data_IF_511371738082
#
_entry.id   IF_511371738082
#
_cell.length_a   1.000
_cell.length_b   1.000
_cell.length_c   1.000
_cell.angle_alpha   90.00
_cell.angle_beta   90.00
_cell.angle_gamma   90.00
#
_symmetry.space_group_name_H-M   'P 1'
#
loop_
_entity.id
_entity.type
_entity.pdbx_description
1 polymer ?
#
# COMPACT_ATOMS: atom_id res chain seq x y z
N UNK A 1 14.87 34.62 -20.16
CA UNK A 1 14.21 35.38 -19.06
C UNK A 1 12.87 33.83 -18.39
N UNK A 2 11.71 33.45 -19.47
CA UNK A 2 11.01 32.86 -20.03
C UNK A 2 11.70 31.27 -19.56
N UNK A 3 12.70 31.07 -19.96
CA UNK A 3 13.40 29.85 -19.50
C UNK A 3 13.46 28.97 -17.96
N UNK A 4 14.04 30.58 -17.37
CA UNK A 4 14.47 30.71 -16.00
C UNK A 4 12.64 30.48 -15.45
N UNK A 5 11.56 31.03 -15.44
CA UNK A 5 10.33 30.86 -14.99
C UNK A 5 9.96 29.60 -15.12
N UNK A 6 10.09 29.01 -15.92
CA UNK A 6 9.37 27.56 -16.32
C UNK A 6 10.53 26.55 -14.99
N UNK A 7 12.03 26.76 -15.51
CA UNK A 7 12.56 26.13 -14.44
C UNK A 7 12.38 26.43 -12.51
N UNK A 8 11.50 27.50 -12.61
CA UNK A 8 11.51 28.18 -11.10
C UNK A 8 9.97 27.01 -10.82
N UNK A 9 8.91 27.16 -11.88
CA UNK A 9 7.70 26.36 -11.36
C UNK A 9 7.80 24.75 -11.72
N UNK A 10 8.65 24.30 -12.76
CA UNK A 10 8.97 22.89 -12.51
C UNK A 10 10.20 22.71 -10.88
N UNK A 11 10.47 23.47 -10.26
CA UNK A 11 11.35 23.21 -8.79
C UNK A 11 10.02 23.00 -7.84
N UNK A 12 9.28 24.01 -8.18
CA UNK A 12 7.88 24.13 -7.42
C UNK A 12 7.35 23.12 -7.36
N UNK A 13 6.80 22.43 -8.40
CA UNK A 13 6.28 21.45 -8.83
C UNK A 13 6.38 20.54 -8.15
N UNK A 14 8.09 20.12 -8.45
CA UNK A 14 8.94 18.61 -7.71
C UNK A 14 8.96 18.84 -6.31
N UNK A 15 8.98 20.31 -5.81
CA UNK A 15 8.52 20.37 -4.35
C UNK A 15 7.39 20.16 -3.79
N UNK A 16 6.22 20.45 -4.50
CA UNK A 16 5.11 20.10 -3.76
C UNK A 16 5.06 18.76 -4.04
N UNK A 17 5.12 18.14 -5.22
CA UNK A 17 4.77 16.60 -5.12
C UNK A 17 5.51 15.79 -4.11
N UNK A 18 6.72 15.74 -3.88
CA UNK A 18 7.54 15.40 -2.63
C UNK A 18 7.08 15.50 -1.29
N UNK A 19 6.50 16.52 -1.22
CA UNK A 19 5.31 17.09 0.21
C UNK A 19 4.13 15.96 -0.05
N UNK A 20 3.50 15.71 -1.16
CA UNK A 20 2.34 14.69 -0.81
C UNK A 20 2.64 13.59 -0.59
N UNK A 21 3.98 13.34 -1.32
CA UNK A 21 4.37 11.81 -0.92
C UNK A 21 4.48 11.43 0.35
N UNK A 22 5.33 12.93 0.90
CA UNK A 22 5.32 12.59 2.42
C UNK A 22 4.68 12.23 3.42
N UNK A 23 3.01 13.38 2.82
CA UNK A 23 2.27 13.05 3.94
C UNK A 23 1.57 11.71 3.40
N UNK A 24 1.11 11.01 2.27
CA UNK A 24 0.87 9.77 2.12
C UNK A 24 2.15 8.51 2.58
N UNK A 25 3.23 9.10 3.43
CA UNK A 25 4.33 7.62 3.65
C UNK A 25 3.42 7.99 5.07
N UNK A 26 3.43 9.14 5.73
CA UNK A 26 3.47 8.93 7.44
C UNK A 26 2.18 8.51 7.20
N UNK A 27 1.33 8.79 6.82
CA UNK A 27 -0.48 8.38 6.22
C UNK A 27 -0.16 6.79 6.97
N UNK A 28 0.12 6.12 6.21
CA UNK A 28 0.52 4.58 5.93
C UNK A 28 1.27 4.44 7.43
N UNK A 29 2.53 5.29 7.67
CA UNK A 29 2.81 4.90 8.94
C UNK A 29 2.54 4.94 10.31
N UNK A 30 1.75 5.42 10.29
CA UNK A 30 0.70 6.06 11.62
C UNK A 30 -0.37 4.49 11.74
N UNK A 31 -0.64 4.46 10.55
CA UNK A 31 -1.53 2.96 10.11
C UNK A 31 -1.64 2.00 10.72
N UNK A 32 0.08 1.67 10.30
CA UNK A 32 0.72 0.41 10.25
C UNK A 32 0.86 0.59 11.93
N UNK A 33 1.76 1.58 12.56
CA UNK A 33 1.80 1.59 14.09
C UNK A 33 0.57 1.08 15.30
N UNK A 34 -0.19 1.85 14.63
CA UNK A 34 -1.94 1.60 15.30
C UNK A 34 -2.43 0.04 15.25
N UNK A 35 -2.41 -0.34 14.31
CA UNK A 35 -2.27 -1.76 13.66
C UNK A 35 -1.55 -2.86 14.57
N UNK A 36 -0.03 -2.79 14.78
CA UNK A 36 0.98 -3.04 15.21
C UNK A 36 0.62 -3.37 16.63
N UNK A 37 0.92 -1.95 17.09
CA UNK A 37 -0.05 -1.76 18.61
C UNK A 37 -1.42 -2.83 19.11
N UNK A 38 -2.13 -2.60 18.19
CA UNK A 38 -3.36 -3.66 18.75
C UNK A 38 -3.16 -4.84 18.20
N UNK A 39 -2.74 -5.36 17.63
CA UNK A 39 -1.82 -6.46 17.46
C UNK A 39 -1.32 -7.01 18.51
N UNK A 40 -0.10 -6.64 19.26
CA UNK A 40 0.55 -6.73 20.09
C UNK A 40 -0.25 -7.40 21.44
N UNK A 41 -1.40 -6.58 21.68
CA UNK A 41 -2.09 -6.18 22.63
C UNK A 41 -2.77 -7.63 22.66
N UNK A 42 -3.54 -7.97 21.55
CA UNK A 42 -4.12 -9.18 21.05
C UNK A 42 -3.54 -10.64 21.35
N UNK A 43 -2.45 -10.55 20.91
CA UNK A 43 -0.78 -11.45 21.36
C UNK A 43 -0.81 -11.79 22.64
N UNK A 44 -0.51 -10.62 23.24
CA UNK A 44 -0.05 -10.58 25.02
C UNK A 44 -1.28 -10.91 26.34
N UNK A 45 -2.97 -10.52 25.23
CA UNK A 45 -3.90 -11.17 25.74
C UNK A 45 -4.20 -12.43 25.61
N UNK A 46 -3.89 -13.28 24.75
CA UNK A 46 -4.18 -14.51 23.96
C UNK A 46 -2.88 -15.25 24.64
N UNK A 47 -1.59 -15.13 25.48
CA UNK A 47 -0.84 -15.86 25.89
C UNK A 47 -1.34 -15.58 27.17
N UNK A 48 -1.77 -14.45 27.83
CA UNK A 48 -2.49 -14.43 29.28
C UNK A 48 -3.75 -15.56 29.63
N UNK A 49 -4.33 -15.62 28.30
CA UNK A 49 -5.35 -16.43 28.70
C UNK A 49 -5.07 -17.36 28.37
N UNK A 50 -4.27 -18.55 28.47
CA UNK A 50 -3.52 -19.65 27.48
C UNK A 50 -2.68 -19.96 28.98
N UNK A 51 -2.61 -19.28 29.14
CA UNK A 51 -1.69 -19.12 30.96
C UNK A 51 -2.76 -19.54 31.84
N UNK A 52 -4.02 -18.93 32.04
CA UNK A 52 -4.73 -19.06 32.87
C UNK A 52 -5.78 -20.46 32.86
N UNK A 53 -6.19 -20.53 31.52
CA UNK A 53 -6.77 -21.63 30.98
C UNK A 53 -5.94 -22.63 31.42
N UNK A 54 -4.90 -22.67 31.47
CA UNK A 54 -3.85 -23.85 31.29
C UNK A 54 -4.12 -24.60 33.49
N UNK A 55 -4.31 -23.49 33.71
CA UNK A 55 -3.79 -23.87 35.62
C UNK A 55 -5.26 -24.44 35.69
N UNK A 56 -6.54 -24.20 34.87
CA UNK A 56 -7.68 -24.46 35.30
C UNK A 56 -7.98 -25.92 34.64
N UNK A 57 -7.46 -26.44 33.58
CA UNK A 57 -7.28 -27.75 32.96
C UNK A 57 -6.92 -28.62 33.22
N UNK A 58 -6.31 -28.63 34.07
CA UNK A 58 -5.93 -29.92 35.32
C UNK A 58 -6.62 -30.47 35.77
N UNK A 59 -7.40 -29.86 35.87
CA UNK A 59 -8.83 -30.30 37.37
C UNK A 59 -10.03 -30.99 36.97
N UNK A 60 -9.97 -31.01 35.27
CA UNK A 60 -11.14 -31.81 35.03
C UNK A 60 -10.85 -32.60 34.43
N UNK A 61 -11.40 -33.73 34.64
CA UNK A 61 -10.97 -35.34 33.72
C UNK A 61 -11.46 -34.95 32.01
N UNK A 62 -10.72 -36.13 31.36
CA UNK A 62 -10.80 -36.95 29.97
C UNK A 62 -12.38 -36.47 29.32
N UNK A 63 -13.56 -36.05 29.35
CA UNK A 63 -14.44 -35.72 28.39
C UNK A 63 -14.62 -34.79 27.36
N UNK A 64 -13.54 -33.95 27.14
CA UNK A 64 -14.24 -32.82 26.03
C UNK A 64 -12.56 -32.35 25.37
N UNK A 65 -11.75 -33.44 25.43
CA UNK A 65 -10.24 -33.36 24.71
C UNK A 65 -9.75 -33.00 23.34
N UNK A 66 -11.22 -33.13 22.32
CA UNK A 66 -11.71 -32.30 21.50
C UNK A 66 -11.96 -31.05 21.24
N UNK A 67 -12.22 -30.47 22.48
CA UNK A 67 -12.43 -28.71 22.31
C UNK A 67 -11.59 -28.02 22.49
N UNK A 68 -10.74 -28.65 23.72
CA UNK A 68 -9.17 -28.63 24.41
C UNK A 68 -8.41 -28.45 22.78
N UNK A 69 -7.70 -29.61 22.18
CA UNK A 69 -7.36 -29.15 20.75
C UNK A 69 -7.44 -28.19 20.14
N UNK A 70 -9.02 -27.98 20.04
CA UNK A 70 -9.77 -27.13 19.21
C UNK A 70 -9.24 -25.85 19.63
N UNK A 71 -9.19 -25.63 20.98
CA UNK A 71 -9.13 -24.19 21.54
C UNK A 71 -7.92 -23.81 21.34
N UNK A 72 -6.67 -25.11 21.91
CA UNK A 72 -5.11 -24.90 21.47
C UNK A 72 -4.87 -24.32 20.02
N UNK A 73 -5.38 -25.32 19.09
CA UNK A 73 -5.56 -24.74 17.76
C UNK A 73 -5.69 -23.48 17.59
N UNK A 74 -6.77 -22.54 17.49
CA UNK A 74 -7.39 -21.39 17.07
C UNK A 74 -6.27 -20.41 18.70
N UNK A 75 -5.89 -20.69 19.33
CA UNK A 75 -4.94 -19.55 20.58
C UNK A 75 -3.74 -19.45 19.94
N UNK A 76 -3.14 -20.54 18.97
CA UNK A 76 -1.56 -20.71 18.66
C UNK A 76 -1.91 -20.46 17.32
N UNK A 77 -2.72 -20.77 16.61
CA UNK A 77 -2.80 -19.32 15.64
C UNK A 77 -3.30 -18.22 15.32
N UNK A 78 -3.66 -17.72 16.25
CA UNK A 78 -4.03 -16.64 16.65
C UNK A 78 -2.61 -16.10 17.13
N UNK A 79 -1.69 -16.65 18.14
CA UNK A 79 -0.19 -15.66 18.34
C UNK A 79 0.77 -15.94 16.92
N UNK A 80 0.32 -17.06 15.81
CA UNK A 80 1.25 -16.89 14.68
C UNK A 80 0.99 -15.39 13.76
N UNK A 81 -0.61 -15.60 14.10
CA UNK A 81 -0.87 -14.48 12.69
C UNK A 81 -0.72 -13.01 13.49
N UNK A 82 -0.87 -12.33 14.91
CA UNK A 82 -0.52 -11.28 15.08
C UNK A 82 0.95 -10.95 14.98
N UNK A 83 1.38 -12.30 15.59
CA UNK A 83 3.00 -11.65 15.86
C UNK A 83 3.70 -11.46 14.35
N UNK A 84 2.93 -12.13 13.05
CA UNK A 84 3.33 -11.93 11.79
C UNK A 84 3.02 -10.17 11.50
N UNK A 85 1.98 -10.22 11.76
CA UNK A 85 1.64 -8.66 11.61
C UNK A 85 1.80 -7.29 12.48
N UNK A 86 2.80 -8.02 14.09
CA UNK A 86 3.68 -7.21 14.83
C UNK A 86 4.77 -6.63 13.75
N UNK A 87 5.42 -7.74 13.39
CA UNK A 87 7.04 -8.24 12.51
C UNK A 87 6.81 -6.93 11.62
N UNK A 88 5.80 -7.37 10.41
CA UNK A 88 5.93 -7.18 9.37
C UNK A 88 5.30 -5.23 9.33
N UNK A 89 4.23 -4.86 10.00
CA UNK A 89 4.13 -3.84 10.53
C UNK A 89 5.37 -2.95 11.19
N UNK A 90 6.13 -3.40 12.00
CA UNK A 90 7.31 -2.94 12.24
C UNK A 90 8.32 -2.53 10.82
N UNK A 91 8.50 -3.82 10.41
CA UNK A 91 9.79 -3.47 9.11
C UNK A 91 9.40 -2.66 8.13
N UNK A 92 7.77 -2.27 8.03
CA UNK A 92 7.36 -1.74 6.84
C UNK A 92 7.42 -0.10 7.12
N UNK A 93 7.25 0.18 8.89
CA UNK A 93 7.34 1.25 9.29
C UNK A 93 8.62 1.83 9.52
N UNK A 94 9.80 1.03 9.68
CA UNK A 94 11.41 1.45 9.62
C UNK A 94 11.71 1.84 8.46
N UNK A 95 11.75 0.57 7.48
CA UNK A 95 12.20 0.32 6.10
C UNK A 95 11.64 0.94 4.86
N UNK A 96 10.56 1.31 5.17
CA UNK A 96 9.41 2.63 4.09
C UNK A 96 10.24 3.60 3.97
N UNK A 97 10.20 4.59 5.19
CA UNK A 97 10.84 5.92 5.08
C UNK A 97 12.70 5.80 5.02
N UNK A 98 13.12 4.99 5.40
CA UNK A 98 14.55 4.52 5.41
C UNK A 98 14.85 4.34 3.53
N UNK A 99 14.38 3.64 3.12
CA UNK A 99 14.38 3.60 0.96
C UNK A 99 14.09 4.57 0.88
N UNK A 100 12.80 5.34 1.17
CA UNK A 100 12.83 6.75 0.50
C UNK A 100 13.33 7.85 0.62
N UNK A 101 14.35 8.19 2.01
CA UNK A 101 15.15 8.52 2.05
C UNK A 101 16.76 8.82 1.07
N UNK A 102 17.48 7.20 1.26
CA UNK A 102 18.51 6.57 0.86
C UNK A 102 18.21 6.40 -0.45
N UNK A 103 17.30 6.34 -1.04
CA UNK A 103 17.24 6.13 -2.20
C UNK A 103 17.78 7.08 -3.64
N UNK A 104 17.95 6.56 -4.87
CA UNK A 104 18.14 7.65 -5.96
C UNK A 104 16.61 8.45 -6.59
N UNK A 105 16.95 9.65 -6.98
CA UNK A 105 15.50 10.46 -7.14
C UNK A 105 14.56 9.76 -7.78
N UNK A 106 13.77 9.69 -7.51
CA UNK A 106 12.08 9.40 -7.51
C UNK A 106 12.08 7.78 -6.42
N UNK A 107 12.46 7.21 -5.80
CA UNK A 107 12.70 6.35 -4.49
C UNK A 107 11.87 6.73 -4.07
N UNK A 108 11.34 7.25 -3.63
CA UNK A 108 10.43 8.04 -2.76
C UNK A 108 8.92 7.46 -3.24
N UNK A 109 8.79 7.59 -4.25
CA UNK A 109 7.22 6.91 -5.11
C UNK A 109 7.05 5.27 -5.12
N UNK A 110 8.37 5.10 -5.00
CA UNK A 110 8.52 3.19 -5.26
C UNK A 110 8.43 2.55 -3.83
N UNK A 111 8.55 3.63 -2.88
CA UNK A 111 8.87 3.10 -1.32
C UNK A 111 7.59 3.11 -1.11
N UNK A 112 6.55 4.68 -1.34
CA UNK A 112 5.48 4.50 -0.86
C UNK A 112 4.53 3.30 -1.46
N UNK A 113 4.69 3.12 -2.91
CA UNK A 113 3.82 1.82 -3.50
C UNK A 113 3.78 0.84 -2.48
N UNK A 114 5.10 0.56 -2.52
CA UNK A 114 5.35 -0.83 -1.59
C UNK A 114 4.66 -0.87 -0.09
N UNK A 115 5.00 0.26 0.56
CA UNK A 115 4.11 -0.18 1.55
C UNK A 115 2.46 -0.23 1.50
N UNK A 116 1.79 0.47 0.80
CA UNK A 116 0.53 0.54 0.26
C UNK A 116 0.11 -1.00 -0.32
N UNK A 117 1.51 -1.57 -0.51
CA UNK A 117 0.81 -3.22 -1.23
C UNK A 117 0.82 -3.87 0.23
N UNK A 118 1.89 -3.99 0.83
CA UNK A 118 2.07 -4.57 2.29
C UNK A 118 0.84 -4.50 3.12
N UNK A 119 0.12 -3.37 3.10
CA UNK A 119 -0.53 -2.62 4.20
C UNK A 119 -1.66 -3.92 3.95
N UNK A 120 -2.16 -4.06 2.81
CA UNK A 120 -2.94 -4.93 2.63
C UNK A 120 -3.24 -6.76 3.06
N UNK A 121 -1.98 -6.84 3.24
CA UNK A 121 -1.32 -8.61 3.81
C UNK A 121 -1.31 -8.43 5.26
N UNK A 122 -0.90 -7.03 5.64
CA UNK A 122 -0.65 -6.75 7.40
C UNK A 122 -2.45 -7.02 8.08
N UNK A 123 -3.35 -6.47 7.70
CA UNK A 123 -4.71 -6.08 7.06
C UNK A 123 -5.30 -7.50 7.59
N UNK A 124 -5.04 -7.96 6.60
CA UNK A 124 -5.82 -9.53 6.78
C UNK A 124 -5.28 -10.67 7.56
N UNK A 125 -3.88 -10.80 8.09
CA UNK A 125 -3.10 -11.30 9.17
C UNK A 125 -3.76 -10.84 10.35
N UNK A 126 -4.16 -10.02 10.53
CA UNK A 126 -4.47 -8.86 11.91
C UNK A 126 -6.47 -9.62 12.01
N UNK A 127 -6.92 -9.21 10.72
CA UNK A 127 -8.16 -9.62 10.87
C UNK A 127 -8.48 -11.03 10.80
N UNK A 128 -7.62 -12.28 10.72
CA UNK A 128 -7.44 -13.69 10.56
C UNK A 128 -6.99 -13.55 12.17
N UNK A 129 -6.25 -13.49 12.17
CA UNK A 129 -5.58 -13.18 14.18
C UNK A 129 -6.73 -13.04 15.02
N UNK A 130 -7.74 -11.92 15.23
CA UNK A 130 -8.86 -11.50 15.83
C UNK A 130 -9.86 -12.37 15.74
N UNK A 131 -10.14 -13.29 14.80
CA UNK A 131 -11.24 -14.26 14.09
C UNK A 131 -10.93 -15.24 15.41
N UNK A 132 -9.93 -15.66 14.57
CA UNK A 132 -9.28 -17.18 15.63
C UNK A 132 -9.23 -16.69 16.84
N UNK A 133 -8.63 -15.47 17.38
CA UNK A 133 -8.80 -15.32 18.99
C UNK A 133 -10.46 -15.48 19.10
N UNK A 134 -11.63 -14.61 19.10
CA UNK A 134 -12.58 -14.94 19.32
C UNK A 134 -13.42 -16.29 19.03
N UNK A 135 -12.57 -17.38 17.85
CA UNK A 135 -13.14 -18.68 18.31
C UNK A 135 -12.61 -19.48 19.57
N UNK A 136 -10.91 -19.05 19.76
CA UNK A 136 -11.07 -19.86 20.71
C UNK A 136 -11.62 -19.03 21.98
N UNK A 137 -12.06 -17.68 22.36
CA UNK A 137 -12.45 -17.17 23.34
C UNK A 137 -14.09 -18.54 23.84
N UNK A 138 -14.56 -18.58 22.77
CA UNK A 138 -15.88 -19.27 22.77
C UNK A 138 -15.43 -20.43 22.79
N UNK A 139 -14.55 -21.40 22.22
CA UNK A 139 -13.91 -22.60 23.17
C UNK A 139 -14.13 -22.83 24.76
N UNK A 140 -13.25 -21.66 25.00
CA UNK A 140 -12.65 -21.62 26.53
C UNK A 140 -14.04 -21.29 27.82
N UNK A 141 -14.97 -20.49 26.82
CA UNK A 141 -16.19 -20.06 27.63
C UNK A 141 -16.92 -22.02 27.57
N UNK A 142 -16.91 -22.58 26.72
CA UNK A 142 -18.00 -24.00 26.44
C UNK A 142 -17.20 -24.85 27.59
N UNK A 143 -15.46 -24.87 28.08
CA UNK A 143 -14.86 -25.38 28.89
C UNK A 143 -14.76 -24.91 30.61
N UNK A 144 -15.24 -23.90 30.56
CA UNK A 144 -14.95 -22.75 31.48
C UNK A 144 -16.47 -22.98 32.48
N UNK A 145 -17.37 -23.00 32.02
CA UNK A 145 -18.70 -22.34 32.55
C UNK A 145 -20.05 -23.41 32.22
N UNK A 146 -20.64 -23.54 32.85
CA UNK A 146 -22.28 -24.46 33.07
C UNK A 146 -22.96 -24.47 31.86
N UNK A 147 -23.61 -25.39 31.07
CA UNK A 147 -23.71 -24.98 29.65
C UNK A 147 -24.97 -23.83 29.77
N UNK A 148 -25.62 -23.62 30.44
CA UNK A 148 -26.90 -22.57 29.86
C UNK A 148 -26.02 -20.90 30.19
N UNK A 149 -25.20 -21.08 31.03
CA UNK A 149 -24.26 -19.61 31.11
C UNK A 149 -23.15 -19.76 29.61
N UNK A 150 -22.75 -20.65 29.02
CA UNK A 150 -22.05 -21.02 27.77
C UNK A 150 -22.79 -20.30 27.08
N UNK A 151 -24.13 -20.62 26.68
CA UNK A 151 -25.16 -21.11 25.65
C UNK A 151 -25.24 -19.47 25.60
N UNK A 152 -25.34 -18.69 26.48
CA UNK A 152 -25.66 -16.97 26.49
C UNK A 152 -24.30 -16.61 26.31
N UNK A 153 -23.04 -16.55 26.57
CA UNK A 153 -22.02 -16.08 26.46
C UNK A 153 -22.32 -16.27 24.52
N UNK A 154 -22.36 -17.01 23.96
CA UNK A 154 -21.80 -17.82 22.77
C UNK A 154 -22.58 -16.73 22.02
N UNK A 155 -23.65 -16.44 22.22
CA UNK A 155 -25.09 -15.51 21.49
C UNK A 155 -24.71 -14.00 21.30
N UNK A 156 -23.77 -13.48 22.77
CA UNK A 156 -24.10 -12.24 22.62
C UNK A 156 -22.38 -11.88 21.81
N UNK A 157 -21.49 -13.12 21.81
CA UNK A 157 -19.70 -13.23 21.01
C UNK A 157 -20.58 -13.47 19.50
N UNK A 158 -21.85 -13.93 19.41
CA UNK A 158 -21.84 -13.67 17.85
C UNK A 158 -22.43 -12.56 17.63
N UNK A 159 -23.09 -11.95 18.12
CA UNK A 159 -23.73 -10.79 17.69
C UNK A 159 -22.71 -9.65 17.65
N UNK A 160 -21.72 -10.01 18.40
CA UNK A 160 -21.04 -8.82 18.61
C UNK A 160 -20.35 -9.02 17.32
N UNK A 161 -19.99 -10.56 16.37
CA UNK A 161 -19.27 -10.32 15.44
C UNK A 161 -19.90 -10.02 14.40
N UNK A 162 -21.45 -10.52 14.50
CA UNK A 162 -22.18 -10.19 13.37
C UNK A 162 -21.84 -8.73 13.11
N UNK A 163 -22.05 -7.66 14.34
CA UNK A 163 -21.95 -6.45 14.12
C UNK A 163 -20.61 -6.00 13.47
N UNK A 164 -19.38 -6.58 13.99
CA UNK A 164 -18.26 -5.71 13.51
C UNK A 164 -18.56 -6.07 12.21
N UNK A 165 -19.20 -7.36 11.66
CA UNK A 165 -19.03 -7.51 10.21
C UNK A 165 -19.78 -6.49 9.49
N UNK A 166 -21.12 -6.37 9.81
CA UNK A 166 -21.97 -5.39 9.46
C UNK A 166 -20.88 -3.60 9.36
N UNK A 167 -20.35 -3.66 10.68
CA UNK A 167 -19.89 -1.84 10.62
C UNK A 167 -18.65 -1.86 9.35
N UNK A 168 -17.56 -3.06 9.19
CA UNK A 168 -16.89 -3.47 8.08
C UNK A 168 -17.74 -2.97 6.86
N UNK A 169 -18.55 -3.77 6.33
CA UNK A 169 -19.11 -3.74 5.36
C UNK A 169 -19.56 -2.20 5.09
N UNK A 170 -20.42 -1.33 5.74
CA UNK A 170 -20.85 -0.38 6.23
C UNK A 170 -19.64 0.49 5.92
N UNK A 171 -18.90 0.43 6.48
CA UNK A 171 -17.40 1.36 6.58
C UNK A 171 -16.54 1.37 5.23
N UNK A 172 -16.28 0.34 4.58
CA UNK A 172 -16.06 -0.22 3.29
C UNK A 172 -17.39 0.21 2.48
N UNK A 173 -18.71 0.14 1.98
CA UNK A 173 -19.28 0.93 1.48
C UNK A 173 -19.21 2.44 1.12
N UNK A 174 -19.35 2.89 2.29
CA UNK A 174 -19.09 4.76 2.42
C UNK A 174 -17.79 4.98 2.03
N UNK A 175 -16.09 4.49 2.29
CA UNK A 175 -15.40 4.71 1.82
C UNK A 175 -14.85 4.39 0.01
N UNK A 176 -15.93 3.74 -0.44
CA UNK A 176 -16.12 3.52 -2.08
C UNK A 176 -16.79 4.63 -2.45
N UNK A 177 -16.13 5.63 -2.41
CA UNK A 177 -16.04 6.79 -3.05
C UNK A 177 -15.47 6.90 -4.63
N UNK A 178 -16.65 6.61 -5.67
CA UNK A 178 -16.52 6.92 -6.97
C UNK A 178 -15.26 6.84 -7.69
N UNK A 179 -14.45 6.22 -7.86
CA UNK A 179 -13.15 6.02 -8.92
C UNK A 179 -13.45 5.64 -10.05
N UNK A 180 -14.74 6.16 -10.45
CA UNK A 180 -15.75 6.07 -11.92
C UNK A 180 -15.75 7.66 -12.35
N UNK A 181 -15.79 8.64 -11.40
CA UNK A 181 -16.10 9.88 -12.03
C UNK A 181 -14.74 10.71 -12.18
N UNK A 182 -13.82 10.13 -11.53
CA UNK A 182 -12.57 10.72 -12.26
C UNK A 182 -11.74 10.00 -13.23
N UNK A 183 -12.45 9.20 -14.44
CA UNK A 183 -12.21 9.06 -15.03
C UNK A 183 -13.11 9.26 -16.76
N UNK A 184 -13.97 10.68 -15.93
CA UNK A 184 -14.87 11.59 -17.37
C UNK A 184 -14.80 12.88 -17.23
N UNK A 185 -14.11 13.48 -17.22
CA UNK A 185 -13.61 15.26 -17.20
C UNK A 185 -12.19 15.43 -17.10
N UNK A 186 -11.54 14.79 -17.56
CA UNK A 186 -10.04 14.99 -18.00
C UNK A 186 -9.44 14.45 -19.46
N UNK A 187 -10.73 13.88 -19.92
CA UNK A 187 -10.33 13.34 -21.43
C UNK A 187 -10.67 14.36 -22.47
N UNK A 188 -10.88 15.32 -22.33
CA UNK A 188 -11.27 16.54 -23.09
C UNK A 188 -10.35 17.62 -23.21
N UNK A 189 -9.52 17.96 -21.87
CA UNK A 189 -8.45 18.92 -22.12
C UNK A 189 -7.36 18.41 -22.40
N UNK A 190 -7.18 16.82 -22.28
CA UNK A 190 -5.67 16.07 -22.61
C UNK A 190 -5.90 15.94 -24.39
N UNK A 191 -6.86 15.69 -24.86
CA UNK A 191 -7.42 15.56 -26.34
C UNK A 191 -6.71 16.78 -27.21
N UNK A 192 -7.11 17.74 -26.57
CA UNK A 192 -6.95 18.97 -27.18
C UNK A 192 -5.40 19.42 -27.33
N UNK A 193 -4.58 19.14 -25.76
CA UNK A 193 -3.32 19.45 -25.71
C UNK A 193 -2.39 18.30 -26.30
N UNK A 194 -2.63 17.01 -26.69
CA UNK A 194 -2.29 16.41 -27.58
C UNK A 194 -2.07 16.11 -29.12
N UNK A 195 -3.50 16.83 -29.62
CA UNK A 195 -3.34 17.62 -31.00
C UNK A 195 -2.55 18.42 -30.93
N UNK A 196 -2.46 19.71 -30.23
CA UNK A 196 -2.02 21.10 -30.43
C UNK A 196 -0.25 20.40 -30.18
N UNK A 197 -0.06 19.46 -29.56
CA UNK A 197 1.44 19.36 -29.48
C UNK A 197 1.75 18.47 -31.15
N UNK A 198 1.23 17.78 -31.35
CA UNK A 198 1.31 16.80 -32.77
C UNK A 198 1.06 18.24 -33.67
N UNK A 199 0.50 18.74 -33.59
CA UNK A 199 -0.10 19.99 -34.83
C UNK A 199 1.27 20.95 -34.81
N UNK A 200 2.11 20.80 -33.42
CA UNK A 200 3.20 22.12 -33.38
C UNK A 200 4.14 21.70 -33.88
N UNK A 201 4.61 19.94 -33.45
CA UNK A 201 5.48 19.30 -34.11
C UNK A 201 5.13 18.86 -35.44
N UNK A 202 4.59 18.77 -36.20
CA UNK A 202 4.28 18.55 -37.37
C UNK A 202 4.76 19.97 -38.30
N UNK A 203 4.31 20.93 -37.67
CA UNK A 203 4.87 22.60 -38.29
C UNK A 203 6.26 22.64 -38.35
N UNK A 204 6.83 22.09 -37.18
CA UNK A 204 8.27 22.65 -36.70
C UNK A 204 9.25 21.13 -37.87
N UNK A 205 8.58 20.00 -38.00
CA UNK A 205 9.58 19.08 -38.87
C UNK A 205 9.23 19.73 -40.00
N UNK A 206 8.39 20.25 -40.81
CA UNK A 206 8.00 20.64 -42.53
C UNK A 206 8.84 22.18 -42.31
N UNK A 207 9.37 22.96 -41.38
CA UNK A 207 10.09 23.73 -41.88
C UNK A 207 11.01 22.91 -41.57
N UNK A 208 12.00 22.60 -40.91
CA UNK A 208 13.34 22.10 -40.73
C UNK A 208 13.35 21.49 -41.79
N UNK A 209 12.86 20.36 -42.48
CA UNK A 209 13.04 19.58 -43.76
C UNK A 209 13.54 20.85 -44.72
N UNK A 210 13.53 21.89 -45.03
CA UNK A 210 14.13 22.67 -45.84
C UNK A 210 15.01 23.45 -45.70
N UNK A 211 15.11 23.59 -44.57
CA UNK A 211 16.18 24.47 -43.77
C UNK A 211 17.65 23.41 -44.17
N UNK A 212 17.50 22.27 -43.96
CA UNK A 212 18.52 21.50 -43.88
C UNK A 212 19.07 20.58 -45.36
N UNK A 213 18.04 21.39 -46.36
CA UNK A 213 18.40 20.66 -48.14
C UNK A 213 19.41 21.82 -48.51
N UNK A 214 19.05 23.10 -48.14
CA UNK A 214 20.33 24.07 -48.76
C UNK A 214 21.39 23.94 -47.65
N UNK A 215 21.68 23.81 -46.77
CA UNK A 215 22.93 23.52 -45.89
C UNK A 215 23.76 22.40 -46.62
N UNK A 216 23.10 21.34 -47.20
CA UNK A 216 24.33 20.04 -47.71
C UNK A 216 24.01 19.95 -49.04
N UNK A 217 23.74 21.31 -49.83
CA UNK A 217 23.65 21.48 -51.13
C UNK A 217 25.42 22.50 -51.24
N UNK A 218 25.69 23.23 -50.19
CA UNK A 218 26.75 24.38 -49.82
C UNK A 218 27.68 23.36 -49.73
N UNK A 219 27.78 22.45 -49.02
CA UNK A 219 28.99 22.05 -48.35
C UNK A 219 29.32 21.08 -49.56
N UNK A 220 28.71 20.59 -50.23
CA UNK A 220 29.14 19.49 -51.26
C UNK A 220 29.72 20.30 -52.50
N UNK A 221 29.34 21.53 -52.76
CA UNK A 221 30.21 22.59 -53.70
C UNK A 221 31.75 23.34 -53.05
N UNK A 222 31.95 22.99 -51.86
CA UNK A 222 32.75 23.90 -51.02
C UNK A 222 34.25 22.85 -50.99
N UNK A 223 33.56 21.33 -50.91
CA UNK A 223 34.30 20.17 -51.20
C UNK A 223 35.27 19.93 -52.61
N UNK A 224 34.08 19.98 -53.84
CA UNK A 224 34.36 20.35 -55.11
C UNK A 224 35.49 21.26 -55.46
N UNK A 225 35.51 22.34 -55.26
CA UNK A 225 36.38 23.02 -55.30
C UNK A 225 37.44 23.38 -54.76
N UNK A 226 37.77 22.68 -53.78
CA UNK A 226 39.29 22.55 -52.66
C UNK A 226 39.88 21.08 -53.35
N UNK A 227 38.97 20.22 -54.14
CA UNK A 227 40.02 19.17 -54.81
C UNK A 227 40.41 19.45 -56.36
N UNK A 228 40.09 20.77 -57.02
CA UNK A 228 40.42 21.41 -58.03
C UNK A 228 41.39 22.49 -57.96
N UNK A 229 41.90 22.89 -56.29
CA UNK A 229 43.11 23.36 -56.52
C UNK A 229 44.66 22.93 -56.10
N UNK A 230 44.33 21.63 -55.69
CA UNK A 230 45.26 20.54 -55.42
C UNK A 230 46.01 19.81 -56.31
N UNK A 231 45.79 19.64 -57.51
CA UNK A 231 46.28 19.49 -58.69
C UNK A 231 47.15 18.11 -58.69
N UNK A 232 46.07 16.92 -57.96
CA UNK A 232 46.14 15.72 -57.97
C UNK A 232 45.48 14.75 -58.89
N UNK A 233 45.89 14.71 -59.63
CA UNK A 233 45.74 13.58 -61.01
C UNK A 233 45.33 12.52 -60.23
#
# INVERSE_FOLDING_TARGET
MLAADRRAVDSELQAQAVQIKNMEMQNVDRYLQAIGTQAALICGLSISTQLSDSMIAFTNDEEHWIIQVLHNGFIVSCLCLEFYCVINSTLVSVLGPTYALNGPKGSMHSSVKAMKEERMMILYAFGGGAIMFGCSQLSTAWIMMRSPSASVNTVIVLIAFYQITVSVRRISAKFKFHSTEMSVEGTDTQKMKGASYVMAMNHKNTVRGVDNMDQVAGDAQILAMANMKEGKV
#
